data_IF_631172955562
#
_entry.id   IF_631172955562
#
_cell.length_a   1.000
_cell.length_b   1.000
_cell.length_c   1.000
_cell.angle_alpha   90.00
_cell.angle_beta   90.00
_cell.angle_gamma   90.00
#
_symmetry.space_group_name_H-M   'P 1'
#
loop_
_entity.id
_entity.type
_entity.pdbx_description
1 polymer ?
#
# COMPACT_ATOMS: atom_id res chain seq x y z
N UNK A 1 -23.74 5.42 15.03
CA UNK A 1 -24.33 4.85 16.41
C UNK A 1 -24.33 3.16 16.76
N UNK A 2 -23.72 2.89 17.50
CA UNK A 2 -23.57 1.20 18.02
C UNK A 2 -24.39 1.49 19.46
N UNK A 3 -25.16 0.68 19.68
CA UNK A 3 -25.83 0.59 21.18
C UNK A 3 -25.54 -1.02 21.27
N UNK A 4 -24.63 -1.47 22.17
CA UNK A 4 -24.84 -2.87 23.27
C UNK A 4 -24.83 -2.80 24.31
N UNK A 5 -25.58 -3.21 25.22
CA UNK A 5 -25.89 -3.04 26.43
C UNK A 5 -24.78 -4.49 26.97
N UNK A 6 -23.81 -4.74 27.98
CA UNK A 6 -23.91 -5.21 28.83
C UNK A 6 -22.40 -5.33 29.78
N UNK A 7 -22.40 -5.13 30.72
CA UNK A 7 -21.43 -5.50 32.22
C UNK A 7 -20.61 -6.77 32.06
N UNK A 8 -19.62 -7.14 31.78
CA UNK A 8 -18.85 -8.21 32.00
C UNK A 8 -17.70 -8.16 32.98
N UNK A 9 -17.42 -9.19 33.62
CA UNK A 9 -16.77 -9.45 35.01
C UNK A 9 -15.57 -9.82 34.37
N UNK A 10 -14.36 -10.10 35.66
CA UNK A 10 -12.81 -10.28 35.79
C UNK A 10 -12.63 -11.74 34.86
N UNK A 11 -13.48 -12.83 34.58
CA UNK A 11 -14.17 -13.88 34.07
C UNK A 11 -13.69 -14.07 32.79
N UNK A 12 -14.05 -12.96 32.06
CA UNK A 12 -14.38 -12.86 30.85
C UNK A 12 -12.85 -12.91 30.24
N UNK A 13 -12.00 -11.97 31.12
CA UNK A 13 -10.60 -11.15 30.44
C UNK A 13 -9.44 -12.58 29.96
N UNK A 14 -9.76 -13.29 30.39
CA UNK A 14 -8.45 -14.45 30.42
C UNK A 14 -9.46 -15.32 29.44
N UNK A 15 -10.50 -15.83 29.19
CA UNK A 15 -11.18 -16.55 28.04
C UNK A 15 -11.06 -15.72 27.04
N UNK A 16 -11.36 -14.27 27.20
CA UNK A 16 -10.68 -13.57 25.49
C UNK A 16 -9.59 -13.56 25.01
N UNK A 17 -8.52 -13.88 26.05
CA UNK A 17 -7.22 -14.09 25.59
C UNK A 17 -6.73 -15.18 25.33
N UNK A 18 -6.96 -16.17 25.46
CA UNK A 18 -7.24 -18.04 24.78
C UNK A 18 -7.84 -18.02 23.54
N UNK A 19 -9.00 -17.23 23.72
CA UNK A 19 -9.59 -17.29 22.22
C UNK A 19 -8.81 -16.07 21.45
N UNK A 20 -8.04 -15.43 21.71
CA UNK A 20 -7.37 -14.37 20.90
C UNK A 20 -5.79 -14.93 20.22
N UNK A 21 -5.45 -16.17 21.06
CA UNK A 21 -4.13 -17.12 20.82
C UNK A 21 -4.39 -17.99 20.06
N UNK A 22 -5.72 -18.79 19.99
CA UNK A 22 -6.50 -19.40 19.37
C UNK A 22 -6.49 -18.92 18.01
N UNK A 23 -7.53 -17.53 17.71
CA UNK A 23 -7.58 -17.45 16.34
C UNK A 23 -6.36 -16.52 15.39
N UNK A 24 -5.68 -16.21 16.06
CA UNK A 24 -3.85 -15.42 15.77
C UNK A 24 -3.33 -16.47 14.80
N UNK A 25 -4.27 -18.12 14.61
CA UNK A 25 -3.91 -19.39 13.89
C UNK A 25 -4.35 -19.32 12.49
N UNK A 26 -5.54 -18.72 12.59
CA UNK A 26 -6.35 -18.54 11.39
C UNK A 26 -6.41 -17.39 10.75
N UNK A 27 -5.10 -17.02 10.52
CA UNK A 27 -4.97 -15.02 10.02
C UNK A 27 -5.74 -15.41 8.45
N UNK A 28 -7.11 -15.13 8.25
CA UNK A 28 -7.60 -14.77 7.28
C UNK A 28 -7.20 -13.61 6.47
N UNK A 29 -6.15 -13.33 5.50
CA UNK A 29 -5.77 -12.69 4.41
C UNK A 29 -6.88 -11.49 4.06
N UNK A 30 -6.43 -10.06 4.76
CA UNK A 30 -8.05 -9.15 4.35
C UNK A 30 -8.48 -9.34 2.70
N UNK A 31 -9.52 -8.13 2.74
CA UNK A 31 -9.75 -8.40 1.57
C UNK A 31 -9.02 -7.47 0.60
N UNK A 32 -8.85 -6.04 1.02
CA UNK A 32 -8.09 -5.60 0.48
C UNK A 32 -6.42 -6.12 0.15
N UNK A 33 -5.86 -7.02 0.46
CA UNK A 33 -4.78 -7.58 0.40
C UNK A 33 -4.83 -9.17 -0.73
N UNK A 34 -5.99 -9.39 -0.45
CA UNK A 34 -6.59 -10.25 -1.61
C UNK A 34 -6.77 -10.01 -2.86
N UNK A 35 -7.51 -8.32 -3.10
CA UNK A 35 -7.79 -7.82 -4.29
C UNK A 35 -6.11 -7.75 -4.81
N UNK A 36 -5.35 -6.77 -3.86
CA UNK A 36 -3.76 -6.84 -4.36
C UNK A 36 -3.07 -7.17 -5.17
N UNK A 37 -3.41 -8.78 -4.33
CA UNK A 37 -2.52 -9.68 -4.28
C UNK A 37 -3.13 -10.38 -6.12
N UNK A 38 -4.14 -10.45 -6.14
CA UNK A 38 -4.73 -10.24 -7.42
C UNK A 38 -4.70 -9.63 -8.81
N UNK A 39 -4.52 -8.23 -8.56
CA UNK A 39 -3.79 -7.24 -9.19
C UNK A 39 -2.82 -7.50 -9.36
N UNK A 40 -1.76 -7.69 -8.73
CA UNK A 40 -0.23 -8.05 -9.01
C UNK A 40 -0.23 -9.50 -9.81
N UNK A 41 -0.97 -10.51 -9.53
CA UNK A 41 -0.99 -11.63 -10.50
C UNK A 41 -1.47 -11.29 -11.59
N UNK A 42 -2.21 -10.46 -11.46
CA UNK A 42 -2.82 -10.08 -13.39
C UNK A 42 -1.89 -9.43 -13.80
N UNK A 43 -0.84 -8.56 -13.40
CA UNK A 43 0.53 -7.76 -13.40
C UNK A 43 1.26 -8.99 -14.15
N UNK A 44 1.69 -10.06 -13.33
CA UNK A 44 2.86 -10.78 -13.44
C UNK A 44 2.38 -11.60 -14.72
N UNK A 45 1.04 -11.93 -14.70
CA UNK A 45 0.31 -13.45 -16.11
C UNK A 45 0.83 -12.06 -17.41
N UNK A 46 0.59 -10.86 -17.84
CA UNK A 46 0.79 -10.18 -18.28
C UNK A 46 1.89 -10.23 -19.13
N UNK A 47 2.84 -9.80 -18.09
CA UNK A 47 4.18 -10.14 -18.51
C UNK A 47 4.93 -11.11 -19.22
N UNK A 48 4.28 -12.59 -18.62
CA UNK A 48 4.78 -13.48 -19.27
C UNK A 48 3.84 -14.05 -20.47
N UNK A 49 2.96 -13.60 -20.68
CA UNK A 49 1.96 -13.74 -22.09
C UNK A 49 2.17 -12.69 -22.67
N UNK A 50 2.89 -11.45 -22.29
CA UNK A 50 2.65 -10.13 -23.20
C UNK A 50 1.88 -10.53 -24.48
N UNK A 51 0.65 -10.09 -23.86
CA UNK A 51 0.03 -9.80 -24.97
C UNK A 51 -0.14 -8.30 -25.62
N UNK A 52 0.82 -7.20 -25.05
CA UNK A 52 1.03 -6.13 -25.53
C UNK A 52 1.89 -5.64 -26.40
N UNK A 53 2.48 -5.26 -27.34
CA UNK A 53 3.06 -4.81 -28.05
C UNK A 53 3.99 -3.69 -27.53
N UNK A 54 3.22 -2.78 -26.85
CA UNK A 54 3.31 -1.02 -26.70
C UNK A 54 3.10 -1.42 -25.24
N UNK A 55 4.70 -0.70 -24.80
CA UNK A 55 4.52 -0.01 -23.50
C UNK A 55 3.74 0.53 -22.77
N UNK A 56 2.93 1.08 -23.70
CA UNK A 56 1.77 2.48 -23.12
C UNK A 56 0.68 1.63 -22.36
N UNK A 57 0.09 -0.05 -23.29
CA UNK A 57 -0.93 -0.88 -23.01
C UNK A 57 -0.92 -0.74 -21.94
N UNK A 58 0.77 -1.64 -21.07
CA UNK A 58 0.59 -2.00 -19.45
C UNK A 58 0.36 -0.83 -18.54
N UNK A 59 0.87 0.15 -19.02
CA UNK A 59 1.06 1.43 -17.91
C UNK A 59 -0.43 1.62 -17.64
N UNK A 60 -1.08 1.91 -19.04
CA UNK A 60 -2.77 1.68 -19.14
C UNK A 60 -3.89 0.49 -18.60
N UNK A 61 -3.15 -0.67 -18.36
CA UNK A 61 -3.62 -1.77 -17.40
C UNK A 61 -3.45 -1.91 -16.16
N UNK A 62 -2.07 -1.47 -15.74
CA UNK A 62 -1.66 -0.72 -14.35
C UNK A 62 -2.66 0.04 -13.83
N UNK A 63 -2.72 1.32 -14.16
CA UNK A 63 -3.75 2.12 -14.09
C UNK A 63 -4.96 2.18 -14.20
N UNK A 64 -5.71 1.46 -14.81
CA UNK A 64 -7.04 0.27 -14.89
C UNK A 64 -7.12 -0.59 -13.34
N UNK A 65 -5.78 -1.25 -13.01
CA UNK A 65 -6.16 -2.32 -12.14
C UNK A 65 -6.22 -1.52 -10.66
N UNK A 66 -4.91 -0.32 -10.66
CA UNK A 66 -5.47 0.26 -9.36
C UNK A 66 -6.59 1.21 -9.05
N UNK A 67 -6.86 2.17 -10.12
CA UNK A 67 -8.44 2.21 -10.33
C UNK A 67 -9.25 1.41 -10.12
N UNK A 68 -9.59 0.52 -10.39
CA UNK A 68 -10.26 -0.87 -10.27
C UNK A 68 -11.00 -1.33 -8.47
N UNK A 69 -9.11 -1.56 -8.22
CA UNK A 69 -8.70 -1.66 -6.56
C UNK A 69 -8.86 -0.59 -5.62
N UNK A 70 -9.00 0.52 -5.95
CA UNK A 70 -9.26 1.93 -5.07
C UNK A 70 -10.96 1.48 -5.12
N UNK A 71 -11.66 1.56 -6.22
CA UNK A 71 -13.25 1.56 -6.55
C UNK A 71 -13.63 0.55 -5.76
N UNK A 72 -13.46 -0.96 -5.66
CA UNK A 72 -14.19 -1.67 -4.87
C UNK A 72 -13.63 -1.44 -3.42
N UNK A 73 -12.31 -1.09 -3.10
CA UNK A 73 -11.93 -1.03 -1.90
C UNK A 73 -12.85 0.00 -1.09
N UNK A 74 -12.71 1.25 -1.90
CA UNK A 74 -13.81 2.28 -0.97
C UNK A 74 -15.40 1.31 -0.81
N UNK A 75 -15.73 0.88 -2.17
CA UNK A 75 -17.13 0.56 -1.67
C UNK A 75 -17.48 -0.54 -0.57
N UNK A 76 -16.28 -1.21 -0.94
CA UNK A 76 -16.66 -2.49 0.20
C UNK A 76 -16.14 -2.05 1.61
N UNK A 77 -15.39 -1.47 2.45
CA UNK A 77 -15.52 -0.24 3.53
C UNK A 77 -16.39 0.53 3.70
N UNK A 78 -17.07 1.48 2.55
CA UNK A 78 -18.51 1.98 3.00
C UNK A 78 -19.55 1.58 3.33
N UNK A 79 -19.92 0.05 2.56
CA UNK A 79 -21.04 -1.17 2.76
C UNK A 79 -20.45 -1.39 4.01
N UNK A 80 -19.43 -1.65 4.54
CA UNK A 80 -18.76 -2.20 5.74
C UNK A 80 -19.16 -1.10 7.45
N UNK A 81 -19.29 -0.08 6.70
CA UNK A 81 -19.30 1.27 7.81
C UNK A 81 -18.10 1.71 8.12
N UNK A 82 -16.47 0.99 7.63
CA UNK A 82 -15.54 1.49 8.31
C UNK A 82 -15.05 2.91 8.13
N UNK A 83 -14.70 3.28 9.51
CA UNK A 83 -13.94 4.70 9.38
C UNK A 83 -12.70 4.99 9.57
N UNK A 84 -11.88 5.94 8.83
CA UNK A 84 -10.40 5.66 8.71
C UNK A 84 -9.70 5.86 10.52
N UNK A 85 -9.04 5.19 10.65
CA UNK A 85 -8.73 5.07 12.52
C UNK A 85 -7.60 6.18 11.95
N UNK A 86 -7.19 7.12 11.50
CA UNK A 86 -6.57 8.34 11.43
C UNK A 86 -5.29 7.59 10.92
N UNK A 87 -3.94 8.70 11.34
CA UNK A 87 -1.98 8.56 11.00
C UNK A 87 -1.90 9.10 12.47
N UNK A 88 -0.52 7.52 12.73
CA UNK A 88 0.26 7.81 13.74
C UNK A 88 1.29 8.30 13.34
N UNK A 89 2.19 9.00 14.11
CA UNK A 89 3.67 9.84 13.73
C UNK A 89 4.24 9.05 13.02
N UNK A 90 4.04 7.46 13.80
CA UNK A 90 5.30 6.41 13.08
C UNK A 90 5.12 6.16 11.96
N UNK A 91 3.55 6.14 11.71
CA UNK A 91 2.94 5.65 10.45
C UNK A 91 3.74 6.52 9.23
N UNK A 92 3.43 8.11 9.78
CA UNK A 92 3.93 9.28 8.99
C UNK A 92 5.36 8.78 8.81
N UNK A 93 6.64 8.37 9.60
CA UNK A 93 7.74 8.48 9.26
C UNK A 93 7.98 7.23 8.53
N UNK A 94 7.35 6.29 8.79
CA UNK A 94 7.48 5.00 7.74
C UNK A 94 7.51 5.22 6.45
N UNK A 95 6.23 6.05 5.91
CA UNK A 95 5.98 6.38 4.87
C UNK A 95 6.67 7.25 3.89
N UNK A 96 7.30 8.16 5.15
CA UNK A 96 8.30 8.78 4.69
C UNK A 96 9.27 8.09 4.13
N UNK A 97 10.17 7.19 4.85
CA UNK A 97 11.33 6.33 4.53
C UNK A 97 11.15 5.27 3.81
N UNK A 98 9.77 4.89 3.32
CA UNK A 98 9.14 4.13 2.18
C UNK A 98 9.50 4.69 0.79
N UNK A 99 8.91 6.18 1.04
CA UNK A 99 8.82 6.74 -0.56
C UNK A 99 10.54 7.04 -0.61
N UNK A 100 12.09 7.59 0.60
CA UNK A 100 12.92 7.60 0.29
C UNK A 100 14.03 6.41 -0.56
N UNK A 101 13.10 5.21 0.52
CA UNK A 101 13.81 4.21 0.00
C UNK A 101 13.40 3.86 -1.41
N UNK A 102 12.35 3.94 -2.04
CA UNK A 102 11.87 3.82 -2.96
C UNK A 102 11.91 4.68 -4.63
N UNK A 103 12.25 5.50 -4.00
CA UNK A 103 13.28 6.66 -4.64
C UNK A 103 14.18 6.52 -5.21
N UNK A 104 15.36 5.67 -3.91
CA UNK A 104 16.42 5.60 -4.09
C UNK A 104 16.73 3.94 -4.86
N UNK A 105 15.82 3.42 -5.03
CA UNK A 105 16.07 2.34 -5.59
C UNK A 105 15.50 2.09 -7.00
N UNK A 106 14.39 2.92 -7.17
CA UNK A 106 14.40 3.42 -8.50
C UNK A 106 15.56 4.00 -9.19
N UNK A 107 16.23 5.17 -8.67
CA UNK A 107 17.07 5.76 -9.42
C UNK A 107 18.43 4.75 -9.08
N UNK A 108 19.08 4.27 -8.57
CA UNK A 108 20.00 2.97 -8.62
C UNK A 108 19.32 2.33 -9.33
N UNK A 109 18.73 1.34 -9.90
CA UNK A 109 17.93 0.77 -10.94
C UNK A 109 18.15 1.70 -12.18
N UNK A 110 17.70 2.02 -12.34
CA UNK A 110 17.80 3.04 -13.49
C UNK A 110 18.85 3.90 -14.24
N UNK A 111 19.81 3.98 -12.95
CA UNK A 111 21.50 4.76 -13.73
C UNK A 111 22.08 3.34 -13.67
N UNK A 112 21.83 2.06 -13.20
CA UNK A 112 22.57 0.56 -13.31
C UNK A 112 22.22 0.25 -14.58
N UNK A 113 21.11 0.69 -15.42
CA UNK A 113 20.57 0.06 -16.69
C UNK A 113 21.09 1.42 -18.13
N UNK A 114 21.11 2.32 -17.51
CA UNK A 114 21.48 3.34 -18.09
C UNK A 114 22.89 3.65 -18.28
N UNK A 115 23.56 3.50 -19.65
CA UNK A 115 24.58 4.18 -20.02
C UNK A 115 24.87 5.34 -19.63
N UNK A 116 24.02 6.36 -19.28
CA UNK A 116 23.91 8.01 -18.78
C UNK A 116 24.64 7.95 -17.26
N UNK A 117 25.88 8.97 -17.22
CA UNK A 117 26.37 9.13 -15.87
C UNK A 117 25.60 10.55 -15.80
N UNK A 118 25.15 11.00 -14.30
CA UNK A 118 24.97 12.13 -13.88
C UNK A 118 25.89 13.20 -14.19
N UNK A 119 25.67 13.91 -14.64
CA UNK A 119 26.31 15.44 -15.25
C UNK A 119 26.30 16.25 -13.92
N UNK A 120 25.32 16.38 -13.39
CA UNK A 120 25.09 17.17 -11.64
C UNK A 120 25.92 17.21 -10.53
N UNK A 121 27.18 17.91 -9.97
CA UNK A 121 27.37 17.16 -8.98
C UNK A 121 26.30 17.55 -8.20
N UNK A 122 26.73 16.78 -7.39
CA UNK A 122 26.44 16.63 -5.90
C UNK A 122 26.40 17.68 -4.97
N UNK A 123 25.65 18.87 -4.93
CA UNK A 123 25.42 20.07 -4.70
C UNK A 123 24.23 20.60 -3.63
N UNK A 124 24.22 20.63 -2.43
CA UNK A 124 23.25 21.12 -2.19
C UNK A 124 22.28 22.15 -2.68
N UNK A 125 23.12 23.17 -3.49
CA UNK A 125 22.43 24.34 -4.46
C UNK A 125 21.89 23.71 -5.62
N UNK A 126 21.75 22.27 -5.87
CA UNK A 126 21.28 22.03 -7.02
C UNK A 126 20.38 21.00 -7.23
N UNK A 127 19.91 20.81 -5.88
CA UNK A 127 19.18 19.76 -5.37
C UNK A 127 17.61 19.04 -6.05
N UNK A 128 16.87 20.37 -6.81
CA UNK A 128 16.36 20.33 -7.67
C UNK A 128 16.47 20.11 -8.58
N UNK A 129 17.43 20.33 -9.70
CA UNK A 129 18.25 20.05 -10.70
C UNK A 129 18.32 18.70 -10.31
N UNK A 130 19.12 18.53 -9.65
CA UNK A 130 19.70 16.80 -9.23
C UNK A 130 18.17 16.06 -9.56
N UNK A 131 16.90 16.40 -8.57
CA UNK A 131 15.82 15.70 -8.34
C UNK A 131 14.91 15.37 -9.73
N UNK A 132 15.04 16.47 -10.51
CA UNK A 132 14.55 16.83 -11.85
C UNK A 132 15.21 15.80 -12.75
N UNK A 133 16.30 15.54 -12.35
CA UNK A 133 16.93 14.88 -13.71
C UNK A 133 16.95 13.47 -13.48
N UNK A 134 17.36 12.94 -12.31
CA UNK A 134 16.81 11.47 -11.41
C UNK A 134 15.69 10.87 -11.61
N UNK A 135 14.50 11.79 -11.74
CA UNK A 135 13.14 11.31 -11.91
C UNK A 135 12.99 10.91 -13.74
N UNK A 136 13.67 12.14 -14.49
CA UNK A 136 13.05 11.81 -16.15
C UNK A 136 14.22 10.34 -16.33
N UNK A 137 15.44 10.41 -15.87
CA UNK A 137 16.43 8.82 -16.34
C UNK A 137 15.40 7.72 -15.58
N UNK A 138 14.58 7.76 -14.51
CA UNK A 138 13.80 6.33 -13.50
C UNK A 138 12.44 6.71 -14.92
N UNK A 139 11.91 7.66 -15.38
CA UNK A 139 10.80 7.39 -16.40
C UNK A 139 11.46 7.01 -18.07
N UNK A 140 12.22 7.85 -18.04
CA UNK A 140 13.16 6.95 -19.24
C UNK A 140 13.38 5.81 -19.52
N UNK A 141 14.27 5.28 -18.53
CA UNK A 141 14.68 3.78 -18.30
C UNK A 141 13.16 2.96 -17.70
N UNK A 142 12.15 2.94 -17.33
CA UNK A 142 11.01 2.75 -16.54
C UNK A 142 10.41 2.08 -18.31
N UNK A 143 10.25 2.95 -19.51
CA UNK A 143 9.42 3.28 -20.60
C UNK A 143 10.55 2.72 -21.86
N UNK A 144 11.82 2.27 -21.51
CA UNK A 144 12.20 1.94 -22.73
C UNK A 144 12.36 0.66 -23.74
N UNK A 145 11.19 -0.22 -22.89
CA UNK A 145 11.08 -1.66 -23.24
C UNK A 145 9.98 -2.14 -22.34
N UNK A 146 9.25 -2.97 -22.65
CA UNK A 146 8.01 -3.51 -21.82
C UNK A 146 8.29 -4.73 -21.11
N UNK A 147 9.46 -5.17 -20.95
CA UNK A 147 10.11 -5.93 -19.80
C UNK A 147 10.52 -5.14 -18.93
N UNK A 148 11.34 -3.69 -18.70
CA UNK A 148 11.76 -2.94 -18.13
C UNK A 148 10.21 -2.35 -17.42
N UNK A 149 9.70 -1.46 -18.16
CA UNK A 149 8.22 -1.25 -17.89
C UNK A 149 7.49 -2.02 -16.89
N UNK A 150 7.14 -3.17 -17.38
CA UNK A 150 6.78 -3.88 -16.38
C UNK A 150 7.03 -4.34 -14.85
N UNK A 151 8.48 -4.71 -14.75
CA UNK A 151 9.13 -4.80 -13.64
C UNK A 151 9.07 -3.24 -12.56
N UNK A 152 9.10 -2.05 -13.74
CA UNK A 152 8.83 -1.06 -12.74
C UNK A 152 7.38 -0.63 -12.07
N UNK A 153 6.62 -0.84 -12.98
CA UNK A 153 4.94 -1.37 -12.19
C UNK A 153 5.02 -2.13 -11.20
N UNK A 154 5.80 -3.16 -11.46
CA UNK A 154 5.39 -4.48 -10.15
C UNK A 154 6.29 -3.66 -8.76
N UNK A 155 7.66 -2.82 -9.00
CA UNK A 155 8.08 -2.36 -8.10
C UNK A 155 7.07 -1.24 -7.23
N UNK A 156 6.57 -0.26 -8.27
CA UNK A 156 5.29 0.64 -7.58
C UNK A 156 4.53 0.16 -7.29
N UNK A 157 3.95 -0.87 -7.88
CA UNK A 157 2.66 -1.77 -7.11
C UNK A 157 3.04 -2.13 -5.38
N UNK A 158 4.20 -2.78 -5.65
CA UNK A 158 4.53 -3.26 -4.28
C UNK A 158 4.56 -1.55 -3.06
N UNK A 159 5.23 -0.93 -3.47
CA UNK A 159 5.43 0.55 -3.05
C UNK A 159 4.23 0.93 -2.51
N UNK A 160 3.14 1.05 -3.49
CA UNK A 160 2.12 1.74 -3.43
C UNK A 160 1.20 0.91 -2.22
N UNK A 161 1.19 -0.49 -2.04
CA UNK A 161 0.89 -1.04 -1.22
C UNK A 161 1.52 -1.40 0.45
N UNK A 162 2.66 -0.86 0.62
CA UNK A 162 3.34 -0.61 1.53
C UNK A 162 2.86 0.65 1.98
N UNK A 163 2.68 2.10 1.29
CA UNK A 163 1.95 2.68 1.21
C UNK A 163 0.98 3.05 2.35
N UNK A 164 -0.03 2.22 1.59
CA UNK A 164 -1.50 2.03 1.86
C UNK A 164 -1.19 1.41 2.92
N UNK A 165 -0.62 0.89 2.92
CA UNK A 165 -0.43 -0.25 4.97
C UNK A 165 -0.30 0.97 5.75
N UNK A 166 0.97 1.51 5.36
CA UNK A 166 1.51 2.64 6.51
C UNK A 166 0.46 3.64 6.69
N UNK A 167 -0.76 3.89 6.13
CA UNK A 167 -1.82 4.35 6.10
C UNK A 167 -2.53 3.99 6.94
N UNK A 168 -3.16 2.88 6.89
CA UNK A 168 -4.20 1.80 7.46
C UNK A 168 -5.24 1.61 6.56
N UNK A 169 -4.86 1.82 5.68
CA UNK A 169 -5.90 1.54 4.11
C UNK A 169 -6.05 0.36 3.71
N UNK A 170 -5.29 -0.67 3.77
CA UNK A 170 -4.64 -1.62 3.23
C UNK A 170 -5.76 -2.82 4.50
N UNK A 171 -5.29 -2.95 5.87
CA UNK A 171 -5.11 -3.32 7.02
C UNK A 171 -6.38 -3.29 7.49
N UNK A 172 -7.70 -3.41 7.39
CA UNK A 172 -8.26 -3.94 8.43
C UNK A 172 -9.01 -5.43 7.77
N UNK A 173 -8.48 -6.39 8.75
CA UNK A 173 -9.20 -7.39 8.81
C UNK A 173 -10.32 -7.28 9.36
N UNK A 174 -11.63 -8.43 8.82
CA UNK A 174 -12.76 -8.23 9.80
C UNK A 174 -12.64 -7.89 10.95
N UNK A 175 -12.07 -8.92 12.25
CA UNK A 175 -11.86 -8.65 13.21
C UNK A 175 -11.17 -7.55 13.68
N UNK A 176 -10.04 -6.78 13.18
CA UNK A 176 -9.92 -5.33 13.48
C UNK A 176 -10.89 -3.60 13.20
N UNK A 177 -11.81 -4.60 11.98
CA UNK A 177 -12.85 -3.37 11.70
C UNK A 177 -13.99 -3.87 13.13
N UNK A 178 -14.06 -5.28 13.51
CA UNK A 178 -15.23 -5.45 14.57
C UNK A 178 -14.83 -5.24 16.16
N UNK A 179 -13.07 -5.38 16.04
CA UNK A 179 -12.63 -4.65 17.46
C UNK A 179 -12.63 -3.27 17.93
N UNK A 180 -12.61 -2.51 16.14
CA UNK A 180 -12.52 -0.89 16.29
C UNK A 180 -14.61 -0.24 17.14
N UNK A 181 -15.42 -1.16 16.60
CA UNK A 181 -16.40 -1.04 17.18
C UNK A 181 -16.65 -1.13 18.56
N UNK A 182 -15.99 -2.97 18.98
CA UNK A 182 -16.27 -2.74 20.44
C UNK A 182 -15.10 -1.49 20.58
N UNK A 183 -13.94 -1.43 20.45
CA UNK A 183 -13.25 -0.27 21.37
C UNK A 183 -13.76 1.48 21.86
N UNK A 184 -14.76 1.94 20.17
CA UNK A 184 -15.55 3.04 20.65
C UNK A 184 -16.44 3.00 21.33
N UNK A 185 -16.24 1.71 22.41
CA UNK A 185 -17.43 1.86 23.61
C UNK A 185 -16.95 1.49 24.73
N UNK A 186 -15.79 1.68 24.75
CA UNK A 186 -15.04 1.91 25.63
C UNK A 186 -13.74 2.84 26.18
N UNK A 187 -13.47 3.30 24.96
CA UNK A 187 -12.60 4.47 25.18
C UNK A 187 -13.37 5.51 24.39
N UNK A 188 -14.41 6.04 24.81
CA UNK A 188 -14.67 7.61 24.31
C UNK A 188 -14.27 8.37 25.46
N UNK A 189 -13.22 9.42 25.22
CA UNK A 189 -13.01 10.63 25.93
C UNK A 189 -14.11 11.46 24.87
N UNK A 190 -15.61 12.03 25.95
CA UNK A 190 -15.94 12.67 25.26
C UNK A 190 -15.39 13.91 25.40
N UNK A 191 -14.94 14.38 24.40
CA UNK A 191 -15.04 15.81 24.94
C UNK A 191 -16.11 16.55 24.92
N UNK A 192 -16.58 17.61 26.01
CA UNK A 192 -17.68 18.34 26.08
C UNK A 192 -17.41 19.79 26.06
#
# INVERSE_FOLDING_TARGET
MCIVLHELDSGDYQLMKDQTEKKIEKSSMSFDAKLMFGCQLIMFLTMFLKPFDTVLHYVYLAAFLLATFMLVSIFQKLKSGWSWPGLSIKNVVSAAFNVAATYSFFSFAAYSMSDTTLDVSLSPENWEVLLNETSQMIIQTALSNSNTAVWFLIGAAIFWGNLMRDFNFLVMTQYEFEQQCRRKHSDTIVFK
#
